data_IF_860039647347
#
_entry.id   IF_860039647347
#
_cell.length_a   1.000
_cell.length_b   1.000
_cell.length_c   1.000
_cell.angle_alpha   90.00
_cell.angle_beta   90.00
_cell.angle_gamma   90.00
#
_symmetry.space_group_name_H-M   'P 1'
#
loop_
_entity.id
_entity.type
_entity.pdbx_description
1 polymer ?
#
# COMPACT_ATOMS: atom_id res chain seq x y z
N UNK A 1 51.76 -1.76 47.82
CA UNK A 1 51.63 -0.80 47.68
C UNK A 1 50.51 -0.89 46.07
N UNK A 2 49.20 -0.93 46.60
CA UNK A 2 48.12 -2.01 46.40
C UNK A 2 47.48 -0.85 45.57
N UNK A 3 46.88 -0.40 44.29
CA UNK A 3 46.20 0.69 43.88
C UNK A 3 44.83 -0.28 44.04
N UNK A 4 43.59 0.80 44.53
CA UNK A 4 42.09 0.32 44.67
C UNK A 4 42.07 0.47 42.73
N UNK A 5 41.22 -0.93 42.20
CA UNK A 5 40.95 -0.35 41.18
C UNK A 5 38.79 0.16 41.46
N UNK A 6 38.41 1.03 41.72
CA UNK A 6 37.36 1.18 42.22
C UNK A 6 37.36 2.36 41.27
N UNK A 7 35.86 2.02 40.29
CA UNK A 7 35.11 2.90 39.88
C UNK A 7 34.91 3.47 37.73
N UNK A 8 34.69 2.78 37.44
CA UNK A 8 34.50 2.79 36.46
C UNK A 8 33.01 1.73 35.86
N UNK A 9 32.45 2.09 37.03
CA UNK A 9 30.67 1.22 36.50
C UNK A 9 29.84 2.59 36.21
N UNK A 10 30.42 3.07 35.06
CA UNK A 10 29.37 3.81 33.64
C UNK A 10 28.30 3.27 34.12
N UNK A 11 27.32 3.36 35.16
CA UNK A 11 25.75 3.54 35.55
C UNK A 11 25.58 4.10 34.26
N UNK A 12 24.90 3.19 33.26
CA UNK A 12 24.21 3.24 31.59
C UNK A 12 22.56 3.70 32.10
N UNK A 13 22.63 4.97 31.87
CA UNK A 13 20.92 5.24 33.37
C UNK A 13 20.12 5.30 32.35
N UNK A 14 19.51 4.29 32.08
CA UNK A 14 18.47 4.30 31.49
C UNK A 14 17.22 5.57 31.34
N UNK A 15 17.25 5.98 30.12
CA UNK A 15 16.93 6.96 29.98
C UNK A 15 15.30 7.44 30.42
N UNK A 16 14.82 8.35 31.33
CA UNK A 16 13.64 8.22 31.89
C UNK A 16 12.18 8.33 31.01
N UNK A 17 11.25 8.08 31.65
CA UNK A 17 10.16 7.87 30.59
C UNK A 17 9.79 9.19 29.71
N UNK A 18 10.39 10.19 30.58
CA UNK A 18 9.77 11.81 30.13
C UNK A 18 10.22 12.31 28.92
N UNK A 19 12.02 11.61 29.14
CA UNK A 19 13.02 11.85 27.89
C UNK A 19 12.50 10.97 27.20
N UNK A 20 12.34 9.95 26.82
CA UNK A 20 11.89 8.57 25.64
C UNK A 20 10.74 9.31 24.94
N UNK A 21 9.48 10.17 26.12
CA UNK A 21 8.54 10.98 25.42
C UNK A 21 8.85 12.33 24.80
N UNK A 22 9.98 12.84 24.84
CA UNK A 22 10.38 13.73 24.39
C UNK A 22 11.02 13.55 22.98
N UNK A 23 11.97 12.76 22.82
CA UNK A 23 12.55 12.46 21.95
C UNK A 23 11.53 11.61 21.05
N UNK A 24 10.67 11.19 21.17
CA UNK A 24 9.73 10.82 20.74
C UNK A 24 8.80 11.44 19.62
N UNK A 25 8.75 13.07 20.31
CA UNK A 25 8.28 14.10 19.95
C UNK A 25 8.97 14.97 18.81
N UNK A 26 10.23 14.89 19.33
CA UNK A 26 11.32 15.39 18.30
C UNK A 26 11.56 14.92 17.18
N UNK A 27 11.27 13.61 16.85
CA UNK A 27 11.27 12.53 15.83
C UNK A 27 10.07 12.85 14.86
N UNK A 28 8.93 12.56 15.46
CA UNK A 28 7.57 12.68 14.65
C UNK A 28 7.57 14.73 14.08
N UNK A 29 7.77 15.35 15.04
CA UNK A 29 8.02 16.80 14.56
C UNK A 29 8.78 16.96 13.21
N UNK A 30 9.90 15.93 13.25
CA UNK A 30 10.66 16.20 12.02
C UNK A 30 10.22 15.53 10.68
N UNK A 31 9.77 14.53 11.25
CA UNK A 31 8.87 13.30 9.74
C UNK A 31 7.30 14.35 9.45
N UNK A 32 6.66 15.38 10.19
CA UNK A 32 5.51 16.30 10.41
C UNK A 32 6.29 17.09 9.11
N UNK A 33 7.38 17.64 9.15
CA UNK A 33 7.78 18.73 8.72
C UNK A 33 8.12 18.19 7.56
N UNK A 34 9.22 17.34 7.68
CA UNK A 34 9.13 16.68 5.61
C UNK A 34 8.17 15.90 5.27
N UNK A 35 6.89 16.06 5.75
CA UNK A 35 5.99 15.77 4.73
C UNK A 35 5.43 16.14 4.80
N UNK A 36 4.97 17.25 5.22
CA UNK A 36 4.79 18.57 5.35
C UNK A 36 4.97 19.66 3.86
N UNK A 37 6.44 19.45 3.62
CA UNK A 37 6.98 20.31 2.77
C UNK A 37 6.67 19.29 1.08
N UNK A 38 6.77 18.09 1.28
CA UNK A 38 6.58 17.34 0.58
C UNK A 38 4.98 16.90 0.25
N UNK A 39 4.20 17.30 1.06
CA UNK A 39 3.09 17.33 0.58
C UNK A 39 2.85 19.06 -0.02
N UNK A 40 3.26 19.87 0.12
CA UNK A 40 3.20 21.28 -0.86
C UNK A 40 3.71 20.04 -2.57
N UNK A 41 4.99 20.02 -2.33
CA UNK A 41 5.05 19.99 -3.81
C UNK A 41 4.20 19.14 -4.40
N UNK A 42 3.48 17.97 -3.66
CA UNK A 42 2.43 17.22 -4.38
C UNK A 42 1.16 18.17 -4.48
N UNK A 43 0.79 18.92 -3.82
CA UNK A 43 -0.26 20.06 -4.12
C UNK A 43 0.04 20.64 -5.29
N UNK A 44 1.41 21.75 -5.30
CA UNK A 44 2.03 22.08 -6.16
C UNK A 44 1.77 21.37 -7.82
N UNK A 45 2.06 20.13 -8.17
CA UNK A 45 2.00 19.19 -8.67
C UNK A 45 0.83 19.26 -9.69
N UNK A 46 -0.68 19.07 -8.60
CA UNK A 46 -1.90 18.83 -9.13
C UNK A 46 -2.30 20.46 -9.27
N UNK A 47 -1.68 21.48 -8.97
CA UNK A 47 -2.43 22.56 -9.34
C UNK A 47 -1.83 22.72 -10.73
N UNK A 48 0.03 22.33 -10.70
CA UNK A 48 0.28 22.79 -12.36
C UNK A 48 -0.38 22.23 -13.54
N UNK A 49 -1.07 20.98 -12.73
CA UNK A 49 -1.30 20.00 -14.12
C UNK A 49 -2.71 19.83 -14.39
N UNK A 50 -3.08 20.25 -13.46
CA UNK A 50 -5.10 20.52 -13.64
C UNK A 50 -5.73 21.78 -13.35
N UNK A 51 -5.05 22.89 -12.90
CA UNK A 51 -5.18 23.98 -12.44
C UNK A 51 -6.50 24.47 -10.93
N UNK A 52 -6.98 23.51 -10.64
CA UNK A 52 -7.58 23.24 -9.81
C UNK A 52 -7.44 21.61 -8.64
N UNK A 53 -7.65 21.64 -7.48
CA UNK A 53 -7.70 20.52 -6.75
C UNK A 53 -9.06 19.54 -6.78
N UNK A 54 -9.69 20.10 -7.19
CA UNK A 54 -11.56 19.10 -7.54
C UNK A 54 -11.51 19.23 -9.13
N UNK A 55 -10.42 18.44 -9.87
CA UNK A 55 -10.55 18.10 -11.12
C UNK A 55 -11.42 16.97 -11.10
N UNK A 56 -12.17 17.07 -12.49
CA UNK A 56 -12.96 15.85 -13.06
C UNK A 56 -12.52 15.44 -14.46
N UNK A 57 -12.41 14.13 -14.56
CA UNK A 57 -12.11 13.84 -16.11
C UNK A 57 -13.22 12.45 -16.37
N UNK A 58 -12.83 11.99 -17.68
CA UNK A 58 -13.62 10.78 -17.89
C UNK A 58 -13.62 9.77 -16.74
N UNK A 59 -12.64 9.45 -16.44
CA UNK A 59 -12.18 8.08 -15.63
C UNK A 59 -12.19 8.50 -14.14
N UNK A 60 -11.87 9.61 -13.78
CA UNK A 60 -12.01 9.72 -12.30
C UNK A 60 -13.07 9.84 -11.45
N UNK A 61 -14.57 9.62 -12.37
CA UNK A 61 -15.99 9.07 -11.72
C UNK A 61 -16.51 7.65 -11.74
N UNK A 62 -15.04 7.36 -12.10
CA UNK A 62 -15.13 5.41 -12.61
C UNK A 62 -15.74 4.57 -10.58
N UNK A 63 -15.06 5.39 -10.04
CA UNK A 63 -15.03 4.48 -8.75
C UNK A 63 -16.90 5.15 -8.37
N UNK A 64 -16.93 6.47 -8.43
CA UNK A 64 -18.52 6.30 -8.28
C UNK A 64 -19.72 6.01 -8.80
N UNK A 65 -19.43 5.82 -9.96
CA UNK A 65 -20.20 4.58 -10.54
C UNK A 65 -20.28 3.29 -10.35
N UNK A 66 -18.91 2.77 -9.68
CA UNK A 66 -19.18 1.29 -9.19
C UNK A 66 -19.79 1.79 -7.42
N UNK A 67 -19.07 2.79 -7.00
CA UNK A 67 -20.09 2.97 -5.44
C UNK A 67 -21.49 2.68 -5.62
N UNK A 68 -22.07 3.63 -6.83
CA UNK A 68 -23.59 3.61 -7.16
C UNK A 68 -23.95 2.17 -6.89
N UNK A 69 -23.70 1.61 -7.83
CA UNK A 69 -24.00 -0.04 -8.52
C UNK A 69 -23.82 -0.73 -7.26
N UNK A 70 -22.87 -0.35 -6.30
CA UNK A 70 -22.44 -1.34 -4.94
C UNK A 70 -23.49 -1.17 -4.16
N UNK A 71 -24.12 0.42 -3.82
CA UNK A 71 -24.91 0.51 -3.06
C UNK A 71 -26.64 -0.50 -3.22
N UNK A 72 -26.28 -1.09 -4.47
CA UNK A 72 -27.58 -2.18 -4.40
C UNK A 72 -27.04 -3.88 -4.86
N UNK A 73 -25.77 -3.53 -3.96
CA UNK A 73 -25.14 -4.76 -3.47
C UNK A 73 -24.33 -5.67 -5.04
N UNK A 74 -24.64 -4.73 -6.61
CA UNK A 74 -24.15 -5.22 -7.64
C UNK A 74 -22.44 -4.86 -7.41
N UNK A 75 -21.93 -5.47 -8.15
CA UNK A 75 -20.52 -5.30 -9.10
C UNK A 75 -20.81 -4.87 -10.34
N UNK A 76 -21.33 -5.01 -11.16
CA UNK A 76 -21.94 -4.45 -12.75
C UNK A 76 -22.03 -2.90 -12.69
N UNK A 77 -21.52 -2.24 -13.57
CA UNK A 77 -22.11 -0.95 -13.61
C UNK A 77 -22.77 -0.62 -14.95
N UNK A 78 -23.39 0.83 -15.52
CA UNK A 78 -24.18 0.79 -16.36
C UNK A 78 -23.09 0.70 -17.67
N UNK A 79 -23.40 -0.06 -18.62
CA UNK A 79 -22.61 -0.01 -20.16
C UNK A 79 -22.20 1.12 -20.73
N UNK A 80 -21.33 1.44 -21.08
CA UNK A 80 -20.72 2.58 -21.35
C UNK A 80 -19.98 3.44 -20.53
N UNK A 81 -20.25 3.46 -19.31
CA UNK A 81 -19.61 3.96 -17.80
C UNK A 81 -17.79 4.17 -18.46
N UNK A 82 -17.43 2.74 -18.52
CA UNK A 82 -16.08 2.88 -18.61
C UNK A 82 -15.05 2.89 -19.52
N UNK A 83 -16.34 3.36 -20.72
CA UNK A 83 -14.97 3.16 -22.06
C UNK A 83 -13.91 2.09 -22.50
N UNK A 84 -13.35 1.99 -22.59
CA UNK A 84 -12.32 0.98 -23.09
C UNK A 84 -11.55 0.25 -21.83
N UNK A 85 -12.31 0.72 -20.82
CA UNK A 85 -11.64 -0.11 -19.55
C UNK A 85 -12.71 -0.83 -19.25
N UNK A 86 -13.88 -1.29 -20.04
CA UNK A 86 -15.10 -2.35 -19.65
C UNK A 86 -14.57 -3.62 -19.72
N UNK A 87 -14.66 -4.43 -19.11
CA UNK A 87 -14.82 -5.95 -19.24
C UNK A 87 -16.50 -6.41 -19.60
N UNK A 88 -16.61 -6.67 -21.03
CA UNK A 88 -17.90 -6.97 -20.98
C UNK A 88 -18.17 -8.60 -20.90
N UNK A 89 -19.05 -9.31 -19.79
CA UNK A 89 -19.37 -10.38 -19.72
C UNK A 89 -20.56 -10.85 -19.43
N UNK A 90 -21.73 -11.56 -20.05
CA UNK A 90 -22.43 -11.95 -19.69
C UNK A 90 -23.59 -10.67 -20.61
N UNK A 91 -23.44 -9.57 -21.09
CA UNK A 91 -24.16 -8.61 -21.37
C UNK A 91 -23.77 -7.48 -19.84
N UNK A 92 -23.13 -7.45 -18.90
CA UNK A 92 -22.61 -6.92 -17.81
C UNK A 92 -21.33 -6.12 -18.32
N UNK A 93 -21.25 -4.64 -17.86
CA UNK A 93 -19.72 -4.26 -17.62
C UNK A 93 -19.41 -3.90 -16.47
N UNK A 94 -18.10 -4.51 -16.24
CA UNK A 94 -17.27 -4.91 -14.95
C UNK A 94 -16.11 -4.19 -15.27
N UNK A 95 -15.96 -3.29 -14.20
CA UNK A 95 -14.44 -2.42 -13.37
C UNK A 95 -13.51 -3.28 -12.80
N UNK A 96 -12.44 -3.68 -13.22
CA UNK A 96 -11.44 -4.72 -13.09
C UNK A 96 -10.67 -3.51 -11.85
N UNK A 97 -10.58 -2.34 -11.41
CA UNK A 97 -10.28 -1.75 -9.97
C UNK A 97 -10.82 -2.41 -8.64
N UNK A 98 -10.30 -2.62 -7.33
CA UNK A 98 -10.92 -2.99 -6.91
C UNK A 98 -11.72 -2.27 -6.11
N UNK A 99 -12.88 -2.58 -4.97
CA UNK A 99 -13.82 -1.57 -4.92
C UNK A 99 -13.49 -0.49 -3.24
N UNK A 100 -12.15 -0.57 -3.03
CA UNK A 100 -12.06 0.02 -1.93
C UNK A 100 -12.38 1.64 -2.19
N UNK A 101 -11.60 2.36 -3.03
CA UNK A 101 -11.65 3.61 -3.64
C UNK A 101 -13.37 4.00 -3.37
N UNK A 102 -13.70 2.87 -4.18
CA UNK A 102 -15.64 3.23 -3.80
C UNK A 102 -16.43 3.39 -2.76
N UNK A 103 -15.96 2.28 -2.11
CA UNK A 103 -16.08 2.33 -0.19
C UNK A 103 -16.38 3.74 0.21
N UNK A 104 -15.25 4.18 -0.05
CA UNK A 104 -14.53 5.38 1.11
C UNK A 104 -15.43 6.43 0.63
N UNK A 105 -15.58 6.47 -0.92
CA UNK A 105 -16.67 7.47 -1.61
C UNK A 105 -18.35 7.48 -1.25
N UNK A 106 -18.57 6.15 -0.74
CA UNK A 106 -20.28 6.46 -0.84
C UNK A 106 -20.51 7.08 0.34
N UNK A 107 -19.86 7.19 1.44
CA UNK A 107 -19.94 8.84 2.64
C UNK A 107 -19.97 10.37 1.88
N UNK A 108 -19.17 10.57 1.12
CA UNK A 108 -18.85 11.93 0.47
C UNK A 108 -19.63 11.69 -0.44
N UNK A 109 -20.18 11.19 -1.43
CA UNK A 109 -21.29 10.92 -2.37
C UNK A 109 -22.31 11.18 -1.84
N UNK A 110 -22.78 11.02 -0.39
CA UNK A 110 -24.05 11.11 0.29
C UNK A 110 -24.27 12.44 0.83
N UNK A 111 -22.79 12.61 1.09
CA UNK A 111 -22.60 14.12 1.93
C UNK A 111 -23.14 15.37 0.56
N UNK A 112 -22.24 14.97 -0.24
CA UNK A 112 -21.89 15.71 -1.43
C UNK A 112 -21.90 15.50 -2.91
N UNK A 113 -23.30 15.54 -3.02
CA UNK A 113 -23.88 14.62 -4.25
C UNK A 113 -23.15 15.47 -5.58
N UNK A 114 -23.40 16.73 -5.40
CA UNK A 114 -22.69 17.69 -6.61
C UNK A 114 -21.63 17.26 -7.00
N UNK A 115 -20.65 16.85 -6.19
CA UNK A 115 -19.24 16.66 -6.49
C UNK A 115 -18.53 15.30 -7.37
N UNK A 116 -19.67 14.93 -7.92
CA UNK A 116 -19.24 13.36 -8.54
C UNK A 116 -18.04 13.52 -9.45
N UNK A 117 -17.10 12.77 -9.17
CA UNK A 117 -15.98 12.92 -9.87
C UNK A 117 -14.85 13.77 -9.94
N UNK A 118 -14.61 14.61 -8.69
CA UNK A 118 -13.99 15.42 -8.50
C UNK A 118 -13.22 14.79 -6.90
N UNK A 119 -13.63 13.55 -7.06
CA UNK A 119 -13.20 13.05 -5.73
C UNK A 119 -11.52 12.39 -5.47
N UNK A 120 -11.19 12.40 -6.87
CA UNK A 120 -9.70 11.43 -7.07
C UNK A 120 -8.60 12.88 -6.11
N UNK A 121 -8.49 13.74 -6.64
CA UNK A 121 -7.07 14.43 -5.82
C UNK A 121 -7.31 14.36 -4.02
N UNK A 122 -8.60 15.05 -3.61
CA UNK A 122 -8.59 14.45 -2.14
C UNK A 122 -8.79 13.41 -1.52
N UNK A 123 -8.76 12.62 -2.59
CA UNK A 123 -8.82 10.57 -1.99
C UNK A 123 -7.11 10.37 -2.37
N UNK A 124 -6.31 10.78 -3.15
CA UNK A 124 -5.25 10.50 -3.37
C UNK A 124 -4.75 11.11 -2.10
N UNK A 125 -4.74 12.46 -2.15
CA UNK A 125 -4.35 13.23 -0.96
C UNK A 125 -4.44 12.42 0.85
N UNK A 126 -5.60 11.81 0.53
CA UNK A 126 -5.79 11.14 2.16
C UNK A 126 -5.05 9.66 2.04
N UNK A 127 -4.57 9.20 0.57
CA UNK A 127 -4.11 8.19 1.39
C UNK A 127 -2.30 8.12 1.00
N UNK A 128 -1.91 9.40 0.72
CA UNK A 128 -0.86 10.03 1.08
C UNK A 128 -0.42 10.35 2.58
N UNK A 129 -1.43 11.27 2.90
CA UNK A 129 -1.00 11.52 4.72
C UNK A 129 -1.15 9.78 5.43
N UNK A 130 -1.92 8.80 4.97
CA UNK A 130 -2.00 7.50 5.08
C UNK A 130 -0.57 6.76 5.79
N UNK A 131 0.13 7.22 4.07
CA UNK A 131 1.36 6.31 3.82
C UNK A 131 2.30 7.13 4.60
N UNK A 132 2.35 8.48 4.69
CA UNK A 132 3.33 9.25 5.63
C UNK A 132 3.23 8.80 7.08
N UNK A 133 2.02 8.93 7.51
CA UNK A 133 1.93 8.47 8.93
C UNK A 133 2.32 7.12 9.19
N UNK A 134 2.15 5.63 8.30
CA UNK A 134 2.61 4.72 8.65
C UNK A 134 3.92 4.67 8.21
N UNK A 135 4.46 5.20 7.15
CA UNK A 135 6.14 5.01 7.07
C UNK A 135 6.91 5.65 8.41
N UNK A 136 6.51 6.81 8.82
CA UNK A 136 6.94 7.82 10.10
C UNK A 136 6.90 6.66 11.26
N UNK A 137 5.60 5.81 11.81
CA UNK A 137 5.47 5.31 12.50
C UNK A 137 6.45 3.98 12.75
N UNK A 138 6.58 3.41 11.51
CA UNK A 138 7.77 2.11 10.97
C UNK A 138 8.88 2.34 10.96
N UNK A 139 9.42 3.70 10.80
CA UNK A 139 10.46 4.53 10.39
C UNK A 139 11.24 4.82 12.08
N UNK A 140 10.23 5.07 13.25
CA UNK A 140 10.39 5.09 14.71
C UNK A 140 10.65 3.38 15.26
N UNK A 141 10.15 2.64 15.21
CA UNK A 141 9.85 1.09 15.70
C UNK A 141 11.40 0.37 14.81
N UNK A 142 12.18 0.99 13.54
CA UNK A 142 13.13 -0.01 13.08
C UNK A 142 14.35 1.01 14.16
N UNK A 143 13.88 2.45 14.09
CA UNK A 143 15.32 3.12 14.96
C UNK A 143 15.49 2.21 16.56
N UNK A 144 13.47 2.14 16.88
CA UNK A 144 14.02 1.76 18.57
C UNK A 144 14.48 0.17 18.49
N UNK A 145 14.27 -0.44 17.14
CA UNK A 145 15.08 -1.71 17.50
C UNK A 145 16.87 -1.31 17.05
N UNK A 146 17.18 -0.60 16.23
CA UNK A 146 18.70 -0.78 15.78
C UNK A 146 19.21 0.43 16.90
N UNK A 147 18.61 1.31 17.37
CA UNK A 147 19.65 2.36 18.60
C UNK A 147 18.97 2.52 19.73
N UNK A 148 18.01 1.27 20.03
CA UNK A 148 17.51 1.26 21.41
C UNK A 148 17.03 2.35 22.21
N UNK A 149 17.37 2.67 23.16
CA UNK A 149 16.91 3.98 23.78
C UNK A 149 17.79 5.12 23.78
N UNK A 150 19.16 5.00 23.01
CA UNK A 150 19.29 5.88 22.73
C UNK A 150 19.06 7.44 22.19
N UNK A 151 19.29 8.86 22.48
CA UNK A 151 18.59 9.89 22.29
C UNK A 151 18.60 10.20 20.85
N UNK A 152 17.37 10.99 20.70
CA UNK A 152 17.24 11.47 18.99
C UNK A 152 18.31 12.51 18.61
N UNK A 153 19.37 12.15 18.07
CA UNK A 153 20.05 12.93 17.69
C UNK A 153 19.75 13.98 16.55
N UNK A 154 20.49 15.39 16.44
CA UNK A 154 19.95 16.36 15.15
C UNK A 154 20.01 15.83 13.98
N UNK A 155 21.07 15.08 13.59
CA UNK A 155 21.56 14.53 12.22
C UNK A 155 19.65 13.58 11.65
N UNK A 156 19.70 12.30 13.34
CA UNK A 156 18.92 11.48 12.91
C UNK A 156 17.42 12.54 12.35
N UNK A 157 17.35 13.69 13.41
CA UNK A 157 15.91 14.41 12.76
C UNK A 157 16.25 14.69 11.40
N UNK A 158 17.27 15.40 11.11
CA UNK A 158 17.16 15.58 9.69
C UNK A 158 16.98 14.46 8.33
N UNK A 159 17.90 13.38 9.15
CA UNK A 159 17.88 12.41 8.06
C UNK A 159 16.02 11.51 7.77
N UNK A 160 15.61 11.99 9.08
CA UNK A 160 13.83 11.09 8.83
C UNK A 160 13.25 12.65 8.43
N UNK A 161 13.54 13.54 8.06
CA UNK A 161 12.39 14.70 7.67
C UNK A 161 12.89 14.78 6.38
N UNK A 162 13.98 14.26 6.01
CA UNK A 162 14.43 14.13 4.27
C UNK A 162 13.74 12.91 3.93
N UNK A 163 13.97 11.90 4.41
CA UNK A 163 13.50 10.65 4.00
C UNK A 163 11.81 10.74 4.00
N UNK A 164 11.20 11.55 4.99
CA UNK A 164 9.87 11.55 4.73
C UNK A 164 9.35 12.73 3.97
N UNK A 165 10.13 13.39 3.56
CA UNK A 165 10.28 14.34 2.33
C UNK A 165 9.87 13.83 0.93
N UNK A 166 10.93 12.62 0.83
CA UNK A 166 11.35 12.07 -0.05
C UNK A 166 10.37 10.92 -0.68
N UNK A 167 9.80 10.85 -0.03
CA UNK A 167 8.40 9.53 0.37
C UNK A 167 7.44 10.83 -0.73
N UNK A 168 7.03 11.63 -0.16
CA UNK A 168 5.63 12.75 -0.64
C UNK A 168 6.43 12.88 -2.24
N UNK A 169 7.51 13.70 -2.11
CA UNK A 169 7.56 14.62 -3.12
C UNK A 169 9.22 14.00 -3.65
N UNK A 170 9.74 12.95 -4.30
CA UNK A 170 10.44 12.55 -4.60
C UNK A 170 10.32 10.99 -5.31
N UNK A 171 9.17 10.30 -4.59
CA UNK A 171 8.97 8.84 -5.32
C UNK A 171 7.56 8.77 -6.13
N UNK A 172 7.31 7.67 -6.47
CA UNK A 172 6.13 7.42 -7.43
C UNK A 172 5.02 7.89 -6.61
N UNK A 173 4.84 7.82 -5.19
CA UNK A 173 3.57 8.98 -4.89
C UNK A 173 3.51 10.22 -5.76
N UNK A 174 4.55 10.94 -5.70
CA UNK A 174 4.82 12.27 -6.58
C UNK A 174 4.27 12.02 -8.61
N UNK A 175 4.51 11.02 -8.87
CA UNK A 175 4.07 10.42 -9.99
C UNK A 175 2.70 10.29 -9.96
N UNK A 176 1.92 9.13 -9.16
CA UNK A 176 0.51 8.99 -9.05
C UNK A 176 0.09 10.38 -9.34
N UNK A 177 0.54 11.70 -8.99
CA UNK A 177 -0.46 12.84 -8.97
C UNK A 177 -0.59 13.62 -10.52
N UNK A 178 0.45 12.75 -11.16
CA UNK A 178 0.37 13.68 -12.78
C UNK A 178 -0.71 13.70 -13.18
N UNK A 179 -1.71 12.76 -12.86
CA UNK A 179 -3.16 12.69 -13.43
C UNK A 179 -4.28 12.48 -12.49
N UNK A 180 -5.35 12.90 -12.47
CA UNK A 180 -6.29 12.14 -11.45
C UNK A 180 -7.11 11.31 -12.22
N UNK A 181 -6.37 10.45 -12.21
CA UNK A 181 -6.98 8.95 -12.58
C UNK A 181 -7.41 7.66 -11.91
N UNK A 182 -8.35 7.09 -12.43
CA UNK A 182 -8.37 5.51 -11.33
C UNK A 182 -7.43 5.12 -11.15
N UNK A 183 -6.77 4.49 -11.98
CA UNK A 183 -5.40 3.55 -12.17
C UNK A 183 -4.56 3.88 -10.67
N UNK A 184 -4.03 5.70 -10.65
CA UNK A 184 -3.22 6.26 -9.94
C UNK A 184 -4.01 6.31 -8.03
N UNK A 185 -5.22 6.31 -8.06
CA UNK A 185 -5.91 6.24 -6.85
C UNK A 185 -5.89 4.74 -6.40
N UNK A 186 -6.24 3.33 -7.58
CA UNK A 186 -5.68 1.95 -6.60
C UNK A 186 -4.76 1.77 -6.01
N UNK A 187 -3.37 2.58 -7.08
CA UNK A 187 -2.11 2.61 -6.64
C UNK A 187 -1.75 2.85 -5.26
N UNK A 188 -2.08 4.64 -5.18
CA UNK A 188 -1.60 5.25 -4.09
C UNK A 188 -2.61 4.42 -2.74
N UNK A 189 -3.65 3.98 -2.91
CA UNK A 189 -4.76 3.72 -2.04
C UNK A 189 -4.04 2.37 -1.48
N UNK A 190 -3.55 1.25 -2.52
CA UNK A 190 -3.17 -0.43 -2.08
C UNK A 190 -1.79 0.52 -1.49
N UNK A 191 -0.73 1.34 -2.19
CA UNK A 191 0.44 1.30 -1.65
C UNK A 191 0.21 1.78 -0.04
N UNK A 192 -0.31 2.61 0.07
CA UNK A 192 -0.87 3.51 1.20
C UNK A 192 -0.81 2.35 2.72
N UNK A 193 -2.08 1.22 2.29
CA UNK A 193 -2.53 0.60 3.02
C UNK A 193 -1.71 -0.81 3.03
N UNK A 194 -1.17 -0.80 2.31
CA UNK A 194 0.20 -2.15 2.38
C UNK A 194 1.08 -1.39 2.98
N UNK A 195 1.40 -0.28 3.28
CA UNK A 195 2.48 0.63 4.24
C UNK A 195 1.86 0.81 5.91
N UNK A 196 0.05 0.37 5.93
CA UNK A 196 -0.22 0.40 7.29
C UNK A 196 -0.22 -1.13 7.38
N UNK A 197 -0.48 -2.24 6.73
CA UNK A 197 -0.45 -3.35 7.26
C UNK A 197 0.93 -3.79 7.49
N UNK A 198 2.32 -3.39 6.90
CA UNK A 198 3.37 -3.19 7.24
C UNK A 198 3.55 -3.07 8.63
N UNK A 199 3.10 -1.86 8.83
CA UNK A 199 3.24 -1.35 10.13
C UNK A 199 2.46 -1.67 11.38
N UNK A 200 1.02 -2.44 11.27
CA UNK A 200 0.82 -3.44 11.96
C UNK A 200 1.44 -4.67 12.07
N UNK A 201 1.96 -5.35 10.92
CA UNK A 201 2.68 -6.27 11.07
C UNK A 201 3.99 -6.55 12.34
N UNK A 202 4.85 -5.32 11.84
CA UNK A 202 5.54 -4.84 12.62
C UNK A 202 5.34 -4.64 14.56
N UNK A 203 4.21 -3.91 14.17
CA UNK A 203 3.48 -3.83 16.05
C UNK A 203 3.15 -5.67 16.46
N UNK A 204 3.31 -6.33 15.22
CA UNK A 204 2.11 -7.25 16.35
C UNK A 204 4.33 -8.32 16.37
N UNK A 205 4.56 -8.29 15.68
CA UNK A 205 6.08 -9.21 15.40
C UNK A 205 6.75 -8.45 16.78
N UNK A 206 6.65 -7.00 17.01
CA UNK A 206 7.08 -6.14 18.59
C UNK A 206 6.42 -6.41 19.43
N UNK A 207 5.24 -7.00 19.10
CA UNK A 207 4.39 -7.25 20.52
C UNK A 207 3.38 -7.96 20.30
N UNK A 208 3.06 -9.16 20.59
CA UNK A 208 2.50 -10.63 20.06
C UNK A 208 1.13 -10.33 20.35
N UNK A 209 -0.06 -9.46 19.81
CA UNK A 209 -0.98 -9.40 20.18
C UNK A 209 -2.34 -9.73 18.98
N UNK A 210 -3.26 -10.09 19.44
CA UNK A 210 -4.13 -10.99 18.38
C UNK A 210 -5.25 -9.74 17.35
N UNK A 211 -5.08 -8.67 18.01
CA UNK A 211 -6.09 -7.57 17.71
C UNK A 211 -5.21 -6.93 16.58
N UNK A 212 -3.29 -7.01 16.40
CA UNK A 212 -2.39 -6.36 15.66
C UNK A 212 -2.45 -6.93 14.46
N UNK A 213 -2.62 -8.62 14.66
CA UNK A 213 -3.00 -9.53 13.61
C UNK A 213 -3.89 -8.99 12.75
N UNK A 214 -4.76 -8.74 13.51
CA UNK A 214 -6.08 -8.59 12.65
C UNK A 214 -6.01 -7.39 12.42
N UNK A 215 -5.58 -6.16 12.03
CA UNK A 215 -5.34 -4.85 11.80
C UNK A 215 -4.47 -5.47 10.37
N UNK A 216 -3.78 -5.74 10.73
CA UNK A 216 -3.16 -5.93 9.61
C UNK A 216 -3.65 -6.70 8.75
N UNK A 217 -3.92 -8.02 8.62
CA UNK A 217 -5.34 -8.76 7.96
C UNK A 217 -6.05 -7.34 7.19
N UNK A 218 -6.86 -7.17 8.02
CA UNK A 218 -7.42 -5.71 7.50
C UNK A 218 -6.97 -4.70 6.69
N UNK A 219 -6.01 -4.16 6.91
CA UNK A 219 -5.34 -3.95 5.55
C UNK A 219 -4.25 -4.10 4.96
N UNK A 220 -3.90 -5.24 5.02
CA UNK A 220 -4.02 -5.87 3.20
C UNK A 220 -5.45 -6.33 2.67
N UNK A 221 -6.48 -6.77 3.75
CA UNK A 221 -7.83 -6.80 2.63
C UNK A 221 -7.63 -5.49 1.95
N UNK A 222 -7.57 -3.94 2.56
CA UNK A 222 -8.11 -2.92 2.01
C UNK A 222 -7.19 -2.80 0.66
N UNK A 223 -5.52 -2.94 0.62
CA UNK A 223 -4.40 -3.24 -0.05
C UNK A 223 -4.61 -3.91 -0.98
N UNK A 224 -5.34 -5.13 -1.01
CA UNK A 224 -6.03 -6.22 -2.15
C UNK A 224 -7.01 -5.69 -3.07
N UNK A 225 -8.12 -5.11 -1.94
CA UNK A 225 -9.33 -4.45 -2.65
C UNK A 225 -8.96 -3.26 -2.99
N UNK A 226 -8.05 -2.27 -3.05
CA UNK A 226 -7.53 -1.39 -3.63
C UNK A 226 -6.67 -1.51 -5.01
N UNK A 227 -5.49 -2.03 -4.89
CA UNK A 227 -4.56 -2.92 -5.94
C UNK A 227 -4.37 -4.63 -5.18
N UNK A 228 -4.64 -5.72 -6.18
CA UNK A 228 -4.02 -6.60 -5.71
C UNK A 228 -2.35 -6.74 -5.77
N UNK A 229 -1.84 -6.24 -6.43
CA UNK A 229 -0.36 -6.71 -6.90
C UNK A 229 0.35 -5.99 -5.64
N UNK A 230 -0.11 -5.07 -5.15
CA UNK A 230 0.59 -4.53 -4.28
C UNK A 230 0.47 -4.73 -2.77
N UNK A 231 -1.48 -5.28 -2.79
CA UNK A 231 -1.58 -6.17 -1.28
C UNK A 231 -1.20 -7.30 -1.09
N UNK A 232 -0.54 -7.60 -2.06
CA UNK A 232 0.26 -9.02 -1.65
C UNK A 232 1.24 -9.19 -1.43
N UNK A 233 2.26 -8.54 -0.94
CA UNK A 233 3.15 -7.92 -0.40
C UNK A 233 2.92 -8.14 1.02
N UNK A 234 2.26 -7.44 2.01
CA UNK A 234 1.98 -7.99 3.53
C UNK A 234 1.05 -8.88 3.11
N UNK A 235 0.11 -9.90 2.63
CA UNK A 235 -0.44 -10.89 2.34
C UNK A 235 0.80 -11.80 2.73
N UNK A 236 1.70 -11.97 2.13
CA UNK A 236 2.92 -12.95 2.22
C UNK A 236 3.39 -13.13 3.15
N UNK A 237 3.95 -11.69 3.49
CA UNK A 237 4.45 -11.46 4.97
C UNK A 237 4.02 -12.09 6.20
N UNK A 238 2.56 -11.66 6.15
CA UNK A 238 1.58 -12.61 6.96
C UNK A 238 2.11 -14.12 6.52
N UNK A 239 1.88 -14.31 5.86
CA UNK A 239 2.25 -15.90 5.78
C UNK A 239 3.25 -16.43 5.51
N UNK A 240 4.43 -15.57 5.39
CA UNK A 240 5.84 -16.10 5.65
C UNK A 240 6.20 -16.47 7.61
N UNK A 241 5.60 -15.39 8.41
CA UNK A 241 5.64 -15.46 9.72
C UNK A 241 4.66 -16.76 10.18
N UNK A 242 3.26 -16.86 9.91
CA UNK A 242 2.84 -18.03 10.14
C UNK A 242 4.00 -19.12 9.74
N UNK A 243 4.05 -19.70 8.62
CA UNK A 243 5.15 -20.55 7.83
C UNK A 243 6.36 -21.19 9.26
N UNK A 244 7.26 -19.29 9.14
CA UNK A 244 8.15 -19.46 10.07
C UNK A 244 7.88 -20.02 11.70
N UNK A 245 6.99 -19.80 11.79
CA UNK A 245 6.42 -20.26 13.59
C UNK A 245 6.39 -21.67 13.54
N UNK A 246 6.01 -22.43 12.43
CA UNK A 246 5.92 -24.27 12.65
C UNK A 246 7.43 -25.20 12.63
N UNK A 247 8.23 -24.37 12.36
CA UNK A 247 10.41 -25.08 13.30
C UNK A 247 10.70 -23.95 13.91
N UNK A 248 11.36 -24.95 14.88
CA UNK A 248 12.07 -24.19 15.77
C UNK A 248 13.26 -23.35 15.05
N UNK A 249 13.98 -23.93 14.32
CA UNK A 249 15.07 -23.58 13.23
C UNK A 249 15.06 -22.53 12.48
N UNK A 250 13.11 -22.91 12.05
CA UNK A 250 12.76 -21.18 11.19
C UNK A 250 12.73 -19.63 12.09
N UNK A 251 12.46 -20.08 13.38
CA UNK A 251 11.73 -19.18 14.37
C UNK A 251 13.30 -18.61 14.83
N UNK A 252 14.12 -18.63 14.71
CA UNK A 252 15.69 -18.76 14.86
C UNK A 252 15.98 -17.85 13.89
N UNK A 253 16.25 -18.19 12.68
CA UNK A 253 16.40 -17.55 11.44
C UNK A 253 15.77 -16.40 11.11
N UNK A 254 14.62 -16.24 11.25
CA UNK A 254 13.46 -15.22 11.67
C UNK A 254 13.90 -14.17 13.04
N UNK A 255 14.20 -14.69 13.63
CA UNK A 255 14.25 -13.25 14.43
C UNK A 255 12.78 -13.47 15.58
N UNK A 256 12.25 -14.68 15.13
CA UNK A 256 10.76 -14.82 15.93
C UNK A 256 10.35 -15.29 17.15
N UNK A 257 11.78 -15.85 17.92
CA UNK A 257 11.68 -16.83 19.21
C UNK A 257 10.78 -16.13 19.96
N UNK A 258 10.36 -14.87 20.49
CA UNK A 258 10.05 -14.46 21.32
C UNK A 258 8.70 -13.79 20.57
N UNK A 259 7.86 -13.86 19.66
CA UNK A 259 6.94 -13.48 19.24
C UNK A 259 5.48 -14.93 19.52
N UNK A 260 6.09 -16.18 19.60
CA UNK A 260 5.51 -17.27 20.07
C UNK A 260 5.71 -17.91 20.60
N UNK A 261 5.25 -18.61 21.72
CA UNK A 261 5.27 -19.04 22.97
C UNK A 261 4.92 -20.79 22.62
N UNK A 262 6.38 -21.25 23.03
CA UNK A 262 6.25 -22.55 22.56
C UNK A 262 5.65 -23.48 23.58
N UNK A 263 5.13 -23.32 24.09
CA UNK A 263 3.66 -24.08 24.56
C UNK A 263 2.74 -24.40 23.81
N UNK A 264 1.90 -23.20 22.91
CA UNK A 264 0.73 -23.85 22.25
C UNK A 264 1.16 -22.72 20.07
N UNK A 265 2.11 -23.64 19.88
CA UNK A 265 2.30 -22.98 18.27
C UNK A 265 1.16 -23.09 17.92
N UNK A 266 0.21 -24.34 17.50
CA UNK A 266 -0.46 -24.50 16.21
C UNK A 266 -1.64 -23.08 16.45
N UNK A 267 -1.81 -22.42 17.58
CA UNK A 267 -3.06 -21.66 17.29
C UNK A 267 -2.46 -20.32 17.33
N UNK A 268 -0.94 -20.11 17.49
CA UNK A 268 -0.69 -18.79 16.53
C UNK A 268 -0.27 -19.20 15.22
N UNK A 269 -0.26 -20.44 14.57
CA UNK A 269 -0.11 -21.15 13.20
C UNK A 269 -1.50 -20.32 12.56
N UNK A 270 -2.63 -21.09 13.04
CA UNK A 270 -4.05 -20.61 12.84
C UNK A 270 -4.43 -19.46 12.66
N UNK A 271 -3.96 -18.25 13.72
CA UNK A 271 -4.38 -17.15 13.79
C UNK A 271 -3.22 -16.37 12.52
N UNK A 272 -2.20 -16.82 12.15
CA UNK A 272 -1.45 -16.23 11.26
C UNK A 272 -2.02 -16.55 9.71
N UNK A 273 -2.16 -18.21 9.79
CA UNK A 273 -3.03 -18.79 8.38
C UNK A 273 -4.12 -18.01 8.10
N UNK A 274 -5.07 -17.93 8.93
CA UNK A 274 -6.55 -17.35 8.88
C UNK A 274 -6.40 -15.53 8.48
N UNK A 275 -5.32 -14.87 9.21
CA UNK A 275 -5.09 -13.77 9.21
C UNK A 275 -4.73 -13.42 7.60
N UNK A 276 -4.12 -14.36 6.60
CA UNK A 276 -3.74 -14.28 5.40
C UNK A 276 -4.71 -14.61 4.55
N UNK A 277 -5.28 -15.97 4.81
CA UNK A 277 -6.24 -16.31 3.48
C UNK A 277 -7.60 -15.78 3.64
N UNK A 278 -7.81 -14.69 4.71
CA UNK A 278 -8.94 -13.78 5.17
C UNK A 278 -9.29 -12.54 3.64
N UNK A 279 -7.71 -11.71 3.71
CA UNK A 279 -7.84 -10.88 2.32
C UNK A 279 -7.87 -11.98 1.06
N UNK A 280 -6.96 -12.55 1.03
CA UNK A 280 -7.07 -13.58 -0.50
C UNK A 280 -8.36 -14.16 -0.29
N UNK A 281 -9.30 -14.67 0.09
CA UNK A 281 -10.33 -15.06 -0.42
C UNK A 281 -11.55 -14.15 -0.52
N UNK A 282 -11.15 -13.39 0.35
CA UNK A 282 -12.04 -11.78 -0.27
C UNK A 282 -11.66 -11.55 -1.82
N UNK A 283 -10.40 -11.03 -2.00
CA UNK A 283 -10.40 -10.93 -3.38
C UNK A 283 -11.31 -11.98 -4.68
N UNK A 284 -10.42 -13.51 -4.12
CA UNK A 284 -11.44 -14.64 -4.59
C UNK A 284 -12.46 -14.47 -5.25
N UNK A 285 -13.22 -14.05 -3.86
CA UNK A 285 -14.82 -13.73 -4.13
C UNK A 285 -15.04 -12.86 -5.40
N UNK A 286 -14.25 -11.45 -4.81
CA UNK A 286 -14.86 -10.06 -5.85
C UNK A 286 -14.17 -10.76 -7.35
N UNK A 287 -13.24 -11.52 -7.63
CA UNK A 287 -12.75 -12.00 -8.93
C UNK A 287 -13.67 -12.64 -9.41
N UNK A 288 -14.18 -13.88 -9.04
CA UNK A 288 -15.31 -14.57 -9.11
C UNK A 288 -16.98 -13.61 -9.25
N UNK A 289 -16.97 -13.22 -8.65
CA UNK A 289 -18.11 -12.33 -8.26
C UNK A 289 -18.43 -11.34 -9.66
N UNK A 290 -17.20 -10.94 -10.02
CA UNK A 290 -17.13 -9.93 -11.60
C UNK A 290 -16.55 -10.74 -12.77
N UNK A 291 -16.06 -11.46 -12.56
CA UNK A 291 -15.72 -11.92 -13.75
C UNK A 291 -16.03 -13.74 -13.88
N UNK A 292 -16.61 -14.40 -13.40
CA UNK A 292 -16.63 -15.73 -13.05
C UNK A 292 -15.22 -16.49 -12.34
N UNK A 293 -13.83 -16.11 -12.53
CA UNK A 293 -12.32 -16.49 -12.90
C UNK A 293 -12.06 -16.07 -11.26
N UNK A 294 -10.86 -17.37 -10.50
CA UNK A 294 -10.81 -17.11 -9.63
C UNK A 294 -9.85 -16.13 -8.81
N UNK A 295 -8.63 -15.82 -10.18
CA UNK A 295 -7.19 -14.89 -9.50
C UNK A 295 -7.18 -13.93 -10.79
N UNK A 296 -7.50 -14.04 -11.94
CA UNK A 296 -7.05 -13.39 -12.96
C UNK A 296 -8.03 -13.02 -14.00
N UNK A 297 -8.37 -11.56 -14.26
CA UNK A 297 -9.24 -11.26 -15.19
C UNK A 297 -9.55 -11.45 -16.47
N UNK A 298 -10.17 -11.91 -17.34
CA UNK A 298 -10.29 -12.51 -18.95
C UNK A 298 -10.03 -11.12 -19.67
N UNK A 299 -8.64 -10.65 -19.92
CA UNK A 299 -8.24 -9.61 -20.39
C UNK A 299 -8.89 -9.52 -21.90
N UNK A 300 -8.89 -10.57 -22.56
CA UNK A 300 -9.34 -10.82 -23.77
C UNK A 300 -11.13 -10.57 -24.00
N UNK A 301 -11.78 -10.07 -22.85
CA UNK A 301 -12.85 -9.62 -22.38
C UNK A 301 -12.87 -7.62 -21.99
N UNK A 302 -11.93 -7.45 -22.10
CA UNK A 302 -11.86 -5.97 -22.58
C UNK A 302 -11.92 -5.71 -23.45
N UNK A 303 -13.17 -4.28 -23.10
CA UNK A 303 -13.11 -3.39 -24.52
C UNK A 303 -12.36 -2.77 -25.30
N UNK A 304 -11.27 -2.76 -24.65
CA UNK A 304 -9.65 -2.28 -25.13
C UNK A 304 -9.20 -3.73 -26.37
N UNK A 305 -9.64 -4.61 -25.72
CA UNK A 305 -8.72 -5.60 -26.20
C UNK A 305 -9.91 -5.96 -28.24
N UNK A 306 -11.31 -5.27 -28.23
CA UNK A 306 -11.66 -4.76 -29.33
C UNK A 306 -11.30 -3.95 -30.29
N UNK A 307 -10.41 -3.28 -29.47
CA UNK A 307 -10.11 -1.87 -30.59
C UNK A 307 -9.11 -1.91 -30.63
N UNK A 308 -7.98 -2.56 -30.26
CA UNK A 308 -6.72 -2.87 -30.45
C UNK A 308 -6.15 -4.02 -30.91
N UNK A 309 -5.51 -3.99 -32.29
CA UNK A 309 -5.31 -5.43 -33.52
C UNK A 309 -4.05 -5.99 -32.15
N UNK A 310 -2.95 -5.27 -32.08
CA UNK A 310 -1.81 -5.71 -31.36
C UNK A 310 -2.30 -5.95 -30.12
N UNK A 311 -3.15 -5.98 -29.38
CA UNK A 311 -3.30 -6.49 -27.98
C UNK A 311 -4.41 -7.59 -28.57
N UNK A 312 -4.72 -7.71 -29.50
CA UNK A 312 -5.50 -9.16 -29.47
C UNK A 312 -4.51 -10.43 -30.47
N UNK A 313 -3.40 -9.79 -31.20
CA UNK A 313 -2.44 -10.79 -31.37
C UNK A 313 -1.74 -10.99 -30.34
N UNK A 314 -1.26 -9.74 -29.22
CA UNK A 314 -0.94 -10.66 -28.08
C UNK A 314 -1.66 -11.45 -26.92
N UNK A 315 -2.58 -11.71 -26.66
CA UNK A 315 -3.48 -11.96 -25.88
C UNK A 315 -3.54 -13.55 -26.90
N UNK A 316 -3.89 -13.73 -28.27
CA UNK A 316 -4.25 -14.86 -28.90
C UNK A 316 -2.77 -15.99 -29.29
N UNK A 317 -1.11 -15.48 -29.15
CA UNK A 317 0.02 -16.12 -28.53
C UNK A 317 0.46 -16.14 -27.20
N UNK A 318 -0.68 -15.84 -26.00
CA UNK A 318 -0.68 -15.44 -25.15
C UNK A 318 -1.43 -17.09 -24.14
N UNK A 319 -2.25 -16.90 -25.00
CA UNK A 319 -3.30 -17.89 -24.35
C UNK A 319 -4.35 -17.10 -23.54
N UNK A 320 -4.84 -15.67 -24.12
CA UNK A 320 -5.54 -14.78 -23.73
C UNK A 320 -4.94 -14.34 -21.98
N UNK A 321 -3.62 -14.09 -21.67
CA UNK A 321 -3.00 -14.42 -20.93
C UNK A 321 -2.02 -12.88 -20.83
N UNK A 322 -1.96 -11.90 -20.01
CA UNK A 322 -1.36 -11.16 -20.39
C UNK A 322 -0.15 -11.07 -18.75
N UNK A 323 0.21 -12.21 -18.54
CA UNK A 323 0.67 -12.88 -17.35
C UNK A 323 1.11 -13.99 -18.42
N UNK A 324 2.40 -14.69 -17.63
CA UNK A 324 3.25 -16.15 -17.54
C UNK A 324 4.75 -15.53 -17.41
N UNK A 325 5.25 -16.64 -16.80
CA UNK A 325 6.79 -16.72 -17.15
C UNK A 325 7.50 -16.40 -18.14
N UNK A 326 6.89 -16.91 -19.56
CA UNK A 326 7.74 -16.55 -20.40
C UNK A 326 7.92 -15.01 -20.53
N UNK A 327 6.91 -14.17 -20.05
CA UNK A 327 7.70 -12.58 -19.77
C UNK A 327 8.55 -12.36 -18.71
N UNK A 328 8.74 -13.13 -17.99
CA UNK A 328 10.21 -13.02 -17.41
C UNK A 328 11.43 -11.91 -17.46
N UNK A 329 11.50 -13.33 -18.76
CA UNK A 329 13.53 -12.54 -18.67
C UNK A 329 12.80 -11.34 -19.86
N UNK A 330 12.25 -11.22 -20.65
CA UNK A 330 11.96 -9.41 -21.61
C UNK A 330 11.94 -8.76 -20.13
N UNK A 331 10.72 -8.76 -18.84
CA UNK A 331 10.38 -7.79 -18.29
C UNK A 331 11.97 -8.03 -17.04
N UNK A 332 12.26 -8.65 -16.84
CA UNK A 332 14.05 -8.51 -15.89
C UNK A 332 14.93 -7.70 -17.05
N UNK A 333 15.34 -7.80 -17.95
CA UNK A 333 16.07 -7.08 -19.24
C UNK A 333 15.55 -5.96 -19.06
N UNK A 334 14.36 -5.69 -19.11
CA UNK A 334 14.15 -4.15 -19.44
C UNK A 334 14.23 -3.09 -18.10
N UNK A 335 13.90 -4.13 -16.79
CA UNK A 335 14.36 -3.47 -15.62
C UNK A 335 15.33 -3.47 -15.32
N UNK A 336 16.79 -4.02 -15.91
CA UNK A 336 17.83 -3.73 -15.66
C UNK A 336 19.02 -2.93 -16.17
N UNK A 337 17.94 -2.85 -17.87
CA UNK A 337 18.87 -1.84 -18.53
C UNK A 337 19.34 -0.33 -18.62
N UNK A 338 20.84 -0.19 -18.58
CA UNK A 338 21.10 1.14 -18.44
C UNK A 338 21.17 2.09 -18.82
N UNK A 339 20.46 1.75 -20.57
CA UNK A 339 20.16 2.48 -21.38
C UNK A 339 18.95 2.72 -21.75
N UNK A 340 17.70 2.60 -20.49
CA UNK A 340 16.72 2.75 -20.34
C UNK A 340 16.61 4.03 -19.89
N UNK A 341 17.55 4.63 -19.54
CA UNK A 341 17.48 5.75 -18.13
C UNK A 341 17.68 7.34 -19.01
N UNK A 342 16.53 7.52 -19.43
CA UNK A 342 16.52 9.01 -20.27
C UNK A 342 15.54 10.41 -19.03
N UNK A 343 16.92 11.17 -19.00
CA UNK A 343 16.46 12.57 -18.37
C UNK A 343 15.26 13.02 -19.11
N UNK A 344 14.29 13.70 -18.38
CA UNK A 344 13.05 14.37 -19.11
C UNK A 344 13.16 15.86 -18.12
N UNK A 345 12.91 16.84 -18.91
CA UNK A 345 12.62 18.19 -18.86
C UNK A 345 10.97 18.20 -17.95
N UNK A 346 9.88 17.43 -18.09
CA UNK A 346 8.74 17.50 -18.19
C UNK A 346 8.12 16.94 -16.59
N UNK A 347 8.08 18.10 -15.43
CA UNK A 347 7.83 17.36 -14.42
C UNK A 347 6.24 17.74 -13.90
N UNK A 348 5.64 16.15 -13.44
CA UNK A 348 5.79 14.89 -13.54
C UNK A 348 5.48 14.11 -14.41
N UNK A 349 6.42 14.51 -15.32
CA UNK A 349 6.37 13.87 -16.85
C UNK A 349 4.94 13.69 -17.55
#
# INVERSE_FOLDING_TARGET
MTLPLDGIGSQEQTPSKAQRGSDQKRFFRACAIGGALGLIVFLLVIFLNHGKFFASSFVSGFYETQARSLRHLRFDVPRGSLGIEAFEIGGKSYMYFGPWPSLIRMPLMALFPGMSGQWVNPSMLLALLVALVSTSRIAWKIRNIVNGDSPVSRIQQWGVGVFTFSIAGGSVFLFLTSQAWVYHEAEIWGAAAALLAFDAIFSFVLQPRGYRLALASGFATIAVLSRPSVGFGPLFTIGIIGFASLLPLTRRFFGLENVFSPTKPFRWVMRTTTAAVVPAAIYIFVNHAKFGTWLVFPSDKQVFSRVSVYRRSMLADNGNSLFGFKFFTTAFVQYIRPDAISFSRLVPF
#
